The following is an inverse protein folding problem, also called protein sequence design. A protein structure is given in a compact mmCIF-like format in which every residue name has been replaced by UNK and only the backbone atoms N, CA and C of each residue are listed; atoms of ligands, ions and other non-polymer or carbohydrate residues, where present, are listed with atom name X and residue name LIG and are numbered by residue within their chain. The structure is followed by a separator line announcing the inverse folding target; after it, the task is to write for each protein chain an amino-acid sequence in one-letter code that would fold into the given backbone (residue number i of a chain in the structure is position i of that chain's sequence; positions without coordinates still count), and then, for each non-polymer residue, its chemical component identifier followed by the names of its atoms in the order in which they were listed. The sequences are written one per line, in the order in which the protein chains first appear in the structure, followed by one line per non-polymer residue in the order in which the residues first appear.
data_IF_262459756005
#
_entry.id   IF_262459756005
#
_cell.length_a   1.000
_cell.length_b   1.000
_cell.length_c   1.000
_cell.angle_alpha   90.00
_cell.angle_beta   90.00
_cell.angle_gamma   90.00
#
_symmetry.space_group_name_H-M   'P 1'
#
loop_
_entity.id
_entity.type
_entity.pdbx_description
1 polymer ?
#
# COMPACT_ATOMS: atom_id res chain seq x y z
N UNK A 1 -8.54 -17.46 13.91
CA UNK A 1 -8.70 -16.78 12.77
C UNK A 1 -9.50 -16.36 11.65
N UNK A 2 -10.01 -15.22 11.21
CA UNK A 2 -11.05 -15.16 10.06
C UNK A 2 -10.29 -14.18 9.50
N UNK A 3 -11.00 -14.01 7.79
CA UNK A 3 -10.48 -13.72 7.25
C UNK A 3 -11.31 -12.67 5.85
N UNK A 4 -11.41 -11.44 5.88
CA UNK A 4 -12.21 -10.68 4.97
C UNK A 4 -11.23 -10.01 3.82
N UNK A 5 -11.73 -10.26 2.44
CA UNK A 5 -11.07 -9.85 1.32
C UNK A 5 -11.87 -9.25 0.69
N UNK A 6 -11.47 -8.26 -0.30
CA UNK A 6 -12.24 -6.66 -0.73
C UNK A 6 -11.37 -6.49 -1.61
N UNK A 7 -11.52 -5.74 -2.65
CA UNK A 7 -11.22 -5.01 -4.19
C UNK A 7 -11.25 -3.41 -3.44
N UNK A 8 -10.70 -2.62 -4.10
CA UNK A 8 -10.23 -1.44 -4.34
C UNK A 8 -10.46 -0.77 -5.85
N UNK A 9 -10.75 -0.24 -6.72
CA UNK A 9 -10.82 0.43 -8.14
C UNK A 9 -10.09 1.45 -8.04
N UNK A 10 -9.50 2.09 -8.37
CA UNK A 10 -9.26 3.20 -8.88
C UNK A 10 -9.14 4.13 -9.87
N UNK A 11 -9.78 5.29 -9.92
CA UNK A 11 -10.08 6.18 -11.62
C UNK A 11 -8.41 6.64 -11.53
N UNK A 12 -8.47 6.99 -12.92
CA UNK A 12 -6.84 7.94 -12.83
C UNK A 12 -7.04 8.62 -12.55
N UNK A 13 -5.51 9.31 -11.87
CA UNK A 13 -5.24 10.12 -11.15
C UNK A 13 -5.56 10.29 -9.62
N UNK A 14 -6.09 9.05 -9.21
CA UNK A 14 -6.52 9.29 -8.04
C UNK A 14 -5.68 8.47 -6.80
N UNK A 15 -4.26 7.21 -7.55
CA UNK A 15 -3.34 6.92 -6.92
C UNK A 15 -2.22 6.71 -7.91
N UNK A 16 -1.15 6.66 -7.84
CA UNK A 16 0.08 7.38 -8.53
C UNK A 16 0.39 6.08 -8.71
N UNK A 17 1.00 5.07 -8.01
CA UNK A 17 1.13 3.60 -7.74
C UNK A 17 0.02 2.83 -8.86
N UNK A 18 -1.38 2.76 -8.92
CA UNK A 18 -2.22 2.48 -9.44
C UNK A 18 -1.86 3.15 -10.75
N UNK A 19 -1.79 4.01 -11.13
CA UNK A 19 -1.30 4.76 -11.95
C UNK A 19 -0.20 4.65 -12.95
N UNK A 20 0.85 4.21 -12.26
CA UNK A 20 2.21 3.35 -12.36
C UNK A 20 2.12 2.27 -13.10
N UNK A 21 1.39 1.36 -12.26
CA UNK A 21 0.56 -0.40 -12.92
C UNK A 21 0.20 -0.26 -13.83
N UNK A 22 -0.90 0.81 -14.09
CA UNK A 22 -1.53 0.68 -15.56
C UNK A 22 -0.88 1.01 -16.54
N UNK A 23 0.02 1.54 -16.85
CA UNK A 23 0.58 1.97 -17.45
C UNK A 23 2.04 0.59 -18.03
N UNK A 24 2.19 -0.31 -16.94
CA UNK A 24 2.96 -1.23 -16.97
C UNK A 24 1.74 -2.47 -16.54
N UNK A 25 1.21 -3.23 -17.68
CA UNK A 25 0.49 -4.23 -17.21
C UNK A 25 1.02 -5.55 -16.64
N UNK A 26 2.45 -5.74 -17.00
CA UNK A 26 2.99 -6.52 -16.87
C UNK A 26 3.69 -6.96 -15.20
N UNK A 27 3.52 -5.54 -14.42
CA UNK A 27 3.85 -4.96 -13.41
C UNK A 27 2.90 -5.08 -12.28
N UNK A 28 3.36 -6.08 -11.42
CA UNK A 28 2.23 -6.12 -9.81
C UNK A 28 2.67 -5.85 -8.43
N UNK A 29 2.04 -5.89 -8.23
CA UNK A 29 3.18 -5.25 -6.56
C UNK A 29 2.04 -6.21 -5.24
N UNK A 30 2.52 -6.67 -4.41
CA UNK A 30 2.57 -8.04 -3.61
C UNK A 30 2.99 -6.94 -2.01
N UNK A 31 1.88 -6.41 -1.34
CA UNK A 31 2.46 -5.77 0.26
C UNK A 31 1.92 -6.36 1.65
N UNK A 32 2.58 -6.30 2.24
CA UNK A 32 2.47 -6.90 3.95
C UNK A 32 2.67 -5.67 4.78
N UNK A 33 1.30 -5.58 5.48
CA UNK A 33 1.33 -3.99 6.10
C UNK A 33 0.86 -4.42 7.46
N UNK A 34 1.18 -4.60 8.85
CA UNK A 34 1.01 -4.42 9.93
C UNK A 34 0.97 -2.70 10.41
N UNK A 35 0.11 -3.00 11.71
CA UNK A 35 0.55 -1.62 12.68
C UNK A 35 1.50 -1.99 13.69
N UNK A 36 2.31 -0.96 13.98
CA UNK A 36 3.79 -1.16 14.87
C UNK A 36 3.50 -0.78 16.41
N UNK A 37 2.58 0.51 16.08
CA UNK A 37 2.07 1.08 16.89
C UNK A 37 0.72 1.91 16.62
N UNK A 38 -0.35 1.99 17.62
CA UNK A 38 -1.54 2.69 17.62
C UNK A 38 -1.62 3.76 16.51
N UNK A 39 -0.81 4.66 15.97
CA UNK A 39 -0.32 5.72 15.09
C UNK A 39 0.57 5.05 13.67
N UNK A 40 1.35 3.85 13.85
CA UNK A 40 2.10 3.91 12.96
C UNK A 40 1.89 2.56 12.00
N UNK A 41 2.21 2.08 11.00
CA UNK A 41 1.61 1.20 10.19
C UNK A 41 3.26 1.20 9.46
N UNK A 42 3.89 -0.34 9.27
CA UNK A 42 5.04 -0.66 8.47
C UNK A 42 4.32 -1.22 7.17
N UNK A 43 4.99 -1.03 6.18
CA UNK A 43 4.43 -1.64 5.26
C UNK A 43 5.54 -2.54 4.60
N UNK A 44 6.07 -3.73 4.14
CA UNK A 44 6.75 -3.91 2.72
C UNK A 44 5.82 -4.30 1.85
N UNK A 45 6.64 -3.70 0.69
CA UNK A 45 6.29 -3.49 -1.22
C UNK A 45 7.40 -4.36 -1.88
N UNK A 46 6.76 -5.51 -2.25
CA UNK A 46 7.64 -6.72 -3.46
C UNK A 46 6.88 -6.31 -4.97
N UNK A 47 7.27 -5.37 -5.49
CA UNK A 47 7.24 -5.39 -6.44
C UNK A 47 8.02 -6.26 -7.78
N UNK A 48 7.12 -6.57 -9.17
CA UNK A 48 7.86 -7.38 -10.11
C UNK A 48 7.12 -7.03 -11.25
N UNK A 49 8.15 -6.76 -12.09
CA UNK A 49 8.23 -6.47 -13.44
C UNK A 49 9.35 -5.62 -14.04
N UNK A 50 8.99 -5.35 -15.37
CA UNK A 50 10.43 -4.74 -16.22
C UNK A 50 11.22 -3.62 -16.00
N UNK A 51 12.66 -3.51 -15.50
CA UNK A 51 12.86 -2.41 -15.23
C UNK A 51 12.37 -0.99 -15.00
N UNK A 52 12.05 -0.65 -16.24
CA UNK A 52 11.44 0.64 -16.49
C UNK A 52 10.08 0.78 -15.19
N UNK A 53 9.25 -0.72 -15.52
CA UNK A 53 7.89 -0.24 -14.37
C UNK A 53 8.45 -0.36 -13.09
N UNK A 54 9.83 -0.76 -12.76
CA UNK A 54 10.32 -0.75 -11.27
C UNK A 54 11.08 0.95 -11.03
N UNK A 55 11.19 1.61 -12.02
CA UNK A 55 11.76 2.88 -11.63
C UNK A 55 10.33 3.90 -11.40
N UNK A 56 9.69 3.73 -12.23
CA UNK A 56 7.90 4.27 -12.40
C UNK A 56 7.41 4.11 -10.69
N UNK A 57 7.69 2.47 -10.52
CA UNK A 57 6.81 2.35 -9.35
C UNK A 57 7.99 3.22 -7.88
N UNK A 58 9.18 2.53 -8.09
CA UNK A 58 10.19 3.56 -7.13
C UNK A 58 9.68 4.91 -6.88
N UNK A 59 9.58 5.68 -7.94
CA UNK A 59 9.08 6.91 -8.18
C UNK A 59 7.70 7.55 -7.49
N UNK A 60 7.11 6.73 -7.87
CA UNK A 60 5.30 6.14 -7.33
C UNK A 60 5.52 6.16 -5.68
N UNK A 61 6.07 5.40 -5.34
CA UNK A 61 5.99 5.23 -3.44
C UNK A 61 6.98 6.06 -2.96
N UNK A 62 8.30 6.74 -3.67
CA UNK A 62 8.85 7.78 -2.94
C UNK A 62 7.78 9.30 -3.41
N UNK A 63 7.56 9.82 -4.54
CA UNK A 63 7.38 11.29 -4.80
C UNK A 63 5.96 11.13 -4.64
N UNK A 64 5.03 10.42 -4.14
CA UNK A 64 3.25 10.81 -3.83
C UNK A 64 3.34 10.80 -2.61
N UNK A 65 2.08 11.18 -2.25
CA UNK A 65 1.45 11.01 -0.99
C UNK A 65 1.05 10.08 -1.11
N UNK A 66 1.46 9.02 -1.62
CA UNK A 66 0.94 7.14 -1.03
C UNK A 66 0.97 6.98 0.52
N UNK A 67 -0.31 7.38 0.20
CA UNK A 67 -0.82 6.90 1.77
C UNK A 67 -1.58 5.76 2.08
N UNK A 68 -0.81 4.60 2.27
CA UNK A 68 -1.70 3.22 2.21
C UNK A 68 -2.79 3.35 2.45
N UNK A 69 -3.17 3.33 1.21
CA UNK A 69 -4.93 3.31 0.48
C UNK A 69 -5.50 4.08 1.81
N UNK A 70 -5.21 5.38 1.88
CA UNK A 70 -6.31 6.55 2.85
C UNK A 70 -7.20 6.80 2.06
N UNK A 71 -8.18 6.60 1.81
CA UNK A 71 -10.01 6.58 1.33
C UNK A 71 -10.24 8.49 1.40
N UNK A 72 -9.19 9.14 2.12
CA UNK A 72 -10.13 10.52 2.49
C UNK A 72 -9.60 11.58 0.75
N UNK A 73 -10.20 11.97 0.60
CA UNK A 73 -10.57 12.98 -0.68
C UNK A 73 -9.02 13.78 -0.51
N UNK A 74 -9.25 14.44 0.22
CA UNK A 74 -8.14 15.47 0.10
C UNK A 74 -6.38 14.92 1.26
N UNK A 75 -5.51 15.64 1.11
CA UNK A 75 -4.16 15.77 1.60
C UNK A 75 -4.37 14.88 3.20
N UNK A 76 -4.32 14.03 3.78
CA UNK A 76 -4.68 14.03 5.83
C UNK A 76 -3.36 14.54 6.26
N UNK A 77 -2.34 14.77 5.38
CA UNK A 77 -1.11 15.39 6.48
C UNK A 77 -0.08 14.56 7.09
N UNK A 78 -0.46 13.17 6.58
CA UNK A 78 0.23 11.99 6.85
C UNK A 78 1.49 11.85 6.42
N UNK A 79 2.73 11.43 7.26
CA UNK A 79 3.64 11.10 6.82
C UNK A 79 4.61 9.73 6.33
N UNK A 80 5.09 9.88 5.43
CA UNK A 80 5.67 8.74 4.97
C UNK A 80 6.93 8.54 4.43
N UNK A 81 8.10 7.82 4.57
CA UNK A 81 9.15 7.46 4.39
C UNK A 81 9.33 6.08 4.16
N UNK A 82 10.01 6.36 2.62
CA UNK A 82 10.00 4.81 2.27
C UNK A 82 11.72 4.63 1.42
N UNK A 83 11.96 3.52 1.83
CA UNK A 83 13.43 3.48 1.55
C UNK A 83 13.55 1.97 0.95
N UNK A 84 14.73 1.75 -0.14
CA UNK A 84 14.29 -0.17 -1.14
C UNK A 84 15.23 -0.39 0.10
N UNK A 85 15.05 -1.77 0.01
CA UNK A 85 15.31 -2.45 1.13
C UNK A 85 16.18 -3.86 0.13
N UNK A 86 15.99 -4.31 -1.03
CA UNK A 86 16.44 -5.02 -2.01
C UNK A 86 15.77 -4.30 -3.56
N UNK A 87 16.92 -4.68 -4.65
CA UNK A 87 16.60 -4.25 -5.90
C UNK A 87 17.48 -5.35 -6.49
N UNK A 88 16.70 -6.18 -7.71
CA UNK A 88 17.56 -6.83 -8.65
C UNK A 88 16.67 -7.40 -9.74
N UNK A 89 17.18 -7.08 -10.99
CA UNK A 89 16.64 -7.64 -12.32
C UNK A 89 15.38 -7.06 -12.59
N UNK A 90 14.52 -7.93 -12.26
CA UNK A 90 13.09 -7.83 -12.60
C UNK A 90 12.27 -7.58 -11.23
N UNK A 91 13.04 -7.22 -10.48
CA UNK A 91 12.23 -7.01 -8.76
C UNK A 91 12.40 -5.90 -7.91
N UNK A 92 12.10 -5.51 -7.23
CA UNK A 92 11.94 -4.43 -6.35
C UNK A 92 11.26 -4.44 -4.92
N UNK A 93 11.93 -4.58 -3.92
CA UNK A 93 11.58 -4.88 -2.33
C UNK A 93 11.86 -2.86 -1.81
N UNK A 94 10.59 -2.65 -1.24
CA UNK A 94 10.57 -1.12 -0.63
C UNK A 94 9.58 -1.72 0.98
N UNK A 95 10.25 -0.81 2.03
CA UNK A 95 10.14 -0.69 3.41
C UNK A 95 9.40 1.03 3.05
N UNK A 96 8.13 0.85 4.06
CA UNK A 96 7.39 1.93 4.11
C UNK A 96 6.71 2.12 5.90
N UNK A 97 7.48 3.46 6.26
CA UNK A 97 7.16 3.88 7.48
C UNK A 97 6.57 4.79 7.74
N UNK A 98 4.47 4.94 7.93
CA UNK A 98 3.73 5.50 7.69
C UNK A 98 3.22 6.04 9.34
N UNK A 99 2.98 6.97 9.37
CA UNK A 99 2.59 7.91 10.57
C UNK A 99 1.41 8.61 10.39
N UNK A 100 0.15 8.48 10.69
CA UNK A 100 -1.29 8.62 10.69
C UNK A 100 -1.49 9.81 11.29
N UNK A 101 -2.24 10.64 11.02
CA UNK A 101 -2.93 11.79 11.08
C UNK A 101 -4.44 11.58 12.01
N UNK A 102 -5.06 12.44 12.48
CA UNK A 102 -6.44 12.26 12.80
C UNK A 102 -7.62 11.85 11.71
N UNK A 103 -7.17 12.75 10.66
CA UNK A 103 -8.06 13.02 9.14
C UNK A 103 -7.81 11.81 8.77
N UNK A 104 -6.73 10.81 9.35
CA UNK A 104 -6.47 9.86 7.84
C UNK A 104 -7.67 8.73 7.65
N UNK A 105 -8.18 8.83 6.84
CA UNK A 105 -9.28 7.84 6.77
C UNK A 105 -8.35 6.47 6.18
N UNK A 106 -7.99 5.60 6.49
CA UNK A 106 -7.06 4.35 5.87
C UNK A 106 -8.15 3.28 5.88
N UNK A 107 -7.58 2.43 4.82
CA UNK A 107 -7.83 1.17 5.71
C UNK A 107 -7.68 0.49 6.35
N UNK A 108 -6.55 0.28 6.78
CA UNK A 108 -5.77 -0.64 8.20
C UNK A 108 -6.69 0.31 9.14
N UNK A 109 -6.21 1.63 9.19
CA UNK A 109 -6.62 2.00 10.77
C UNK A 109 -8.15 1.43 10.95
N UNK A 110 -9.27 1.93 10.36
CA UNK A 110 -10.72 1.48 10.06
C UNK A 110 -10.59 0.33 10.26
N UNK A 111 -9.99 -0.93 9.76
CA UNK A 111 -9.88 -2.51 9.98
C UNK A 111 -9.60 -2.37 11.27
N UNK A 112 -8.22 -1.65 12.40
CA UNK A 112 -7.86 -1.88 13.84
C UNK A 112 -9.19 -1.49 14.46
N UNK A 113 -9.81 -0.63 14.01
CA UNK A 113 -10.59 0.09 14.66
C UNK A 113 -11.82 -0.79 15.18
N UNK A 114 -12.20 -1.96 13.64
CA UNK A 114 -13.62 -2.55 14.09
C UNK A 114 -13.04 -4.10 14.34
N UNK A 115 -12.06 -4.33 13.99
CA UNK A 115 -11.38 -5.84 14.01
C UNK A 115 -10.29 -6.38 15.55
N UNK A 116 -9.80 -4.78 15.98
CA UNK A 116 -9.26 -5.00 16.94
C UNK A 116 -7.51 -4.94 16.60
N UNK A 117 -6.33 -5.04 17.57
CA UNK A 117 -5.20 -5.41 17.64
C UNK A 117 -5.04 -7.11 16.71
N UNK A 118 -3.95 -6.81 16.26
CA UNK A 118 -2.91 -8.11 15.35
C UNK A 118 -3.68 -8.56 14.09
N UNK A 119 -4.10 -7.23 13.68
CA UNK A 119 -4.72 -7.12 11.91
C UNK A 119 -3.51 -7.61 11.02
N UNK A 120 -3.39 -8.58 10.61
CA UNK A 120 -2.32 -8.75 9.46
C UNK A 120 -3.01 -8.04 8.12
N UNK A 121 -2.14 -7.44 7.29
CA UNK A 121 -2.74 -6.71 5.81
C UNK A 121 -1.52 -7.33 4.56
N UNK A 122 -2.21 -8.30 3.20
CA UNK A 122 -2.02 -8.55 2.53
C UNK A 122 -2.46 -7.83 1.52
N UNK A 123 -1.75 -7.16 0.18
CA UNK A 123 -2.61 -6.35 -0.85
C UNK A 123 -2.02 -7.15 -1.64
N UNK A 124 -2.60 -7.13 -2.88
CA UNK A 124 -2.32 -7.30 -4.24
C UNK A 124 -2.66 -6.31 -5.64
N UNK A 125 -1.88 -5.08 -6.13
CA UNK A 125 -1.98 -4.44 -6.69
C UNK A 125 -1.70 -4.78 -8.56
N UNK A 126 -2.33 -4.89 -9.12
CA UNK A 126 -2.37 -5.14 -10.70
C UNK A 126 -3.02 -3.90 -11.45
N UNK A 127 -2.49 -3.16 -12.20
CA UNK A 127 -3.00 -2.42 -13.04
C UNK A 127 -4.24 -1.23 -11.65
N UNK A 128 -4.99 -0.85 -12.11
CA UNK A 128 -5.98 -0.01 -11.16
C UNK A 128 -6.78 -0.78 -10.37
N UNK A 129 -6.42 -2.04 -9.92
CA UNK A 129 -7.01 -3.09 -9.21
C UNK A 129 -6.35 -3.44 -7.83
N UNK A 130 -6.62 -3.21 -6.83
CA UNK A 130 -6.09 -3.63 -5.48
C UNK A 130 -6.74 -4.53 -4.66
N UNK A 131 -6.35 -5.91 -4.71
CA UNK A 131 -7.30 -6.62 -3.60
C UNK A 131 -6.57 -6.78 -2.40
N UNK A 132 -7.77 -6.56 -1.21
CA UNK A 132 -7.34 -6.60 0.29
C UNK A 132 -7.50 -8.23 0.42
N UNK A 133 -6.60 -8.59 1.52
CA UNK A 133 -6.73 -9.78 2.50
C UNK A 133 -6.68 -9.25 3.67
N UNK A 134 -7.23 -9.32 4.76
CA UNK A 134 -7.21 -9.03 6.09
C UNK A 134 -7.40 -10.17 6.94
N UNK A 135 -6.10 -11.02 7.57
CA UNK A 135 -6.25 -12.16 8.73
C UNK A 135 -6.37 -11.47 9.89
N UNK A 136 -7.35 -11.45 10.63
CA UNK A 136 -7.35 -11.06 12.23
C UNK A 136 -7.98 -12.52 13.08
N UNK A 137 -7.62 -12.00 14.91
CA UNK A 137 -8.06 -13.35 15.37
C UNK A 137 -9.37 -13.37 15.65
N UNK A 138 -10.77 -12.81 16.15
CA UNK A 138 -11.82 -13.14 15.34
C UNK A 138 -12.65 -12.18 15.77
#
# INVERSE_FOLDING_TARGET
MRELVFALEYRPGCNRVADALAEHPDARVRSLSLHATADRLWRVDHATGAPAALDDLEAAFRDADYYADCLASDDCGATQTTRVLDRDGDTLVLYSDWERTPRCASVPHIAREHLGEGVLFETRHEGRHCTWRLIHPG
#
